data_IF_109818419836
#
_entry.id   IF_109818419836
#
_cell.length_a   1.000
_cell.length_b   1.000
_cell.length_c   1.000
_cell.angle_alpha   90.00
_cell.angle_beta   90.00
_cell.angle_gamma   90.00
#
_symmetry.space_group_name_H-M   'P 1'
#
loop_
_entity.id
_entity.type
_entity.pdbx_description
1 polymer ?
#
# COMPACT_ATOMS: atom_id res chain seq x y z
N UNK A 1 -69.51 -72.81 44.29
CA UNK A 1 -70.29 -71.69 43.48
C UNK A 1 -68.59 -71.29 42.60
N UNK A 2 -68.85 -71.62 41.68
CA UNK A 2 -67.90 -71.62 40.75
C UNK A 2 -68.10 -70.37 39.54
N UNK A 3 -67.93 -69.14 39.37
CA UNK A 3 -68.57 -68.04 38.41
C UNK A 3 -67.46 -68.87 36.96
N UNK A 4 -68.27 -68.93 35.88
CA UNK A 4 -67.88 -69.21 34.51
C UNK A 4 -67.48 -67.09 33.96
N UNK A 5 -66.41 -67.29 33.57
CA UNK A 5 -66.11 -65.72 32.79
C UNK A 5 -66.28 -66.34 31.33
N UNK A 6 -66.77 -65.36 30.30
CA UNK A 6 -66.72 -65.46 28.84
C UNK A 6 -65.50 -65.08 28.20
N UNK A 7 -64.98 -65.82 27.24
CA UNK A 7 -63.52 -65.21 26.23
C UNK A 7 -64.59 -64.21 25.37
N UNK A 8 -63.74 -62.62 25.08
CA UNK A 8 -64.20 -62.14 23.92
C UNK A 8 -62.88 -61.66 23.09
N UNK A 9 -62.07 -62.48 22.27
CA UNK A 9 -60.84 -61.68 21.67
C UNK A 9 -61.02 -62.57 20.27
N UNK A 10 -60.88 -61.52 18.96
CA UNK A 10 -60.71 -62.01 18.12
C UNK A 10 -61.15 -60.82 17.14
N UNK A 11 -60.90 -59.85 16.91
CA UNK A 11 -61.07 -59.31 15.16
C UNK A 11 -60.40 -57.71 15.55
N UNK A 12 -60.09 -57.49 16.32
CA UNK A 12 -59.77 -55.74 16.46
C UNK A 12 -58.23 -55.09 15.74
N UNK A 13 -57.31 -56.23 15.96
CA UNK A 13 -56.03 -56.56 15.67
C UNK A 13 -55.56 -56.31 14.20
N UNK A 14 -56.33 -57.07 13.26
CA UNK A 14 -55.74 -56.75 11.83
C UNK A 14 -56.57 -55.48 11.59
N UNK A 15 -57.47 -54.36 11.83
CA UNK A 15 -57.75 -53.61 11.11
C UNK A 15 -56.80 -52.46 11.32
N UNK A 16 -56.33 -52.38 12.65
CA UNK A 16 -55.11 -51.20 12.63
C UNK A 16 -53.93 -51.34 11.80
N UNK A 17 -53.31 -52.59 11.91
CA UNK A 17 -52.06 -53.01 10.74
C UNK A 17 -52.13 -52.42 9.93
N UNK A 18 -53.36 -52.86 9.06
CA UNK A 18 -53.54 -52.53 7.81
C UNK A 18 -53.55 -51.16 7.67
N UNK A 19 -54.27 -50.05 8.33
CA UNK A 19 -54.15 -48.63 8.47
C UNK A 19 -53.13 -47.81 8.49
N UNK A 20 -52.02 -48.45 9.04
CA UNK A 20 -50.93 -48.38 9.81
C UNK A 20 -50.08 -48.35 8.89
N UNK A 21 -50.00 -49.46 7.81
CA UNK A 21 -48.95 -49.96 6.75
C UNK A 21 -49.27 -48.75 5.40
N UNK A 22 -50.73 -48.35 5.10
CA UNK A 22 -51.01 -47.27 4.09
C UNK A 22 -50.69 -46.13 5.02
N UNK A 23 -50.67 -45.85 5.93
CA UNK A 23 -50.24 -43.92 6.30
C UNK A 23 -48.73 -43.85 6.31
N UNK A 24 -47.75 -45.39 6.62
CA UNK A 24 -46.38 -44.95 6.56
C UNK A 24 -45.68 -45.12 5.14
N UNK A 25 -46.59 -45.65 4.11
CA UNK A 25 -45.76 -46.26 2.50
C UNK A 25 -46.43 -44.46 1.98
N UNK A 26 -47.50 -43.62 2.15
CA UNK A 26 -47.69 -42.63 1.83
C UNK A 26 -46.72 -41.16 2.08
N UNK A 27 -46.23 -41.36 3.60
CA UNK A 27 -45.29 -40.50 4.29
C UNK A 27 -44.08 -40.76 3.48
N UNK A 28 -43.71 -42.09 3.57
CA UNK A 28 -42.36 -42.70 3.08
C UNK A 28 -42.56 -42.13 1.18
N UNK A 29 -43.40 -42.28 1.03
CA UNK A 29 -43.33 -42.03 -0.63
C UNK A 29 -42.95 -40.53 -0.67
N UNK A 30 -44.07 -39.85 -0.15
CA UNK A 30 -44.23 -38.04 -0.17
C UNK A 30 -42.56 -37.67 0.59
N UNK A 31 -41.78 -38.09 1.40
CA UNK A 31 -40.52 -37.95 1.95
C UNK A 31 -39.61 -38.20 0.81
N UNK A 32 -39.65 -39.49 -0.04
CA UNK A 32 -39.25 -39.82 -1.31
C UNK A 32 -39.04 -39.18 -2.22
N UNK A 33 -40.24 -38.82 -2.56
CA UNK A 33 -39.96 -37.82 -3.86
C UNK A 33 -39.96 -36.11 -3.18
N UNK A 34 -40.14 -35.75 -1.78
CA UNK A 34 -39.35 -34.60 -1.39
C UNK A 34 -38.06 -34.80 -1.51
N UNK A 35 -37.13 -35.62 -1.39
CA UNK A 35 -35.87 -35.88 -1.15
C UNK A 35 -35.02 -35.69 -2.57
N UNK A 36 -35.94 -36.85 -3.16
CA UNK A 36 -35.62 -37.00 -5.02
C UNK A 36 -35.15 -35.65 -5.69
N UNK A 37 -36.46 -34.33 -5.48
CA UNK A 37 -36.74 -33.35 -5.95
C UNK A 37 -35.20 -32.04 -5.01
N UNK A 38 -34.84 -32.85 -3.67
CA UNK A 38 -33.95 -31.96 -2.74
C UNK A 38 -32.55 -32.25 -3.38
N UNK A 39 -32.14 -33.20 -3.89
CA UNK A 39 -30.79 -34.12 -3.82
C UNK A 39 -30.13 -33.69 -5.34
N UNK A 40 -30.47 -32.78 -6.29
CA UNK A 40 -29.96 -32.66 -7.57
C UNK A 40 -29.55 -30.96 -7.15
N UNK A 41 -28.39 -30.54 -7.18
CA UNK A 41 -27.74 -29.62 -6.77
C UNK A 41 -28.73 -28.45 -7.81
N UNK A 42 -29.04 -27.22 -7.86
CA UNK A 42 -29.31 -25.99 -8.33
C UNK A 42 -28.64 -25.97 -9.69
N UNK A 43 -27.20 -25.94 -9.67
CA UNK A 43 -26.27 -26.12 -10.50
C UNK A 43 -26.54 -26.91 -11.75
N UNK A 44 -26.37 -27.83 -11.44
CA UNK A 44 -26.66 -29.60 -12.33
C UNK A 44 -27.68 -29.45 -13.24
N UNK A 45 -29.20 -28.80 -12.59
CA UNK A 45 -30.33 -28.62 -13.52
C UNK A 45 -29.33 -27.71 -14.54
N UNK A 46 -28.87 -26.35 -14.46
CA UNK A 46 -28.67 -25.39 -15.28
C UNK A 46 -27.95 -25.91 -16.26
N UNK A 47 -27.02 -26.49 -15.72
CA UNK A 47 -25.62 -27.43 -16.52
C UNK A 47 -26.28 -28.37 -17.46
N UNK A 48 -27.55 -29.03 -17.43
CA UNK A 48 -28.44 -30.23 -18.31
C UNK A 48 -29.01 -29.52 -19.13
N UNK A 49 -29.55 -28.32 -19.05
CA UNK A 49 -30.96 -27.62 -19.63
C UNK A 49 -30.72 -26.52 -20.47
N UNK A 50 -29.56 -25.85 -19.99
CA UNK A 50 -29.65 -24.89 -20.39
C UNK A 50 -28.12 -24.74 -21.71
N UNK A 51 -28.08 -24.15 -22.95
CA UNK A 51 -26.94 -23.98 -23.59
C UNK A 51 -26.07 -23.05 -23.30
N UNK A 52 -25.07 -23.28 -22.51
CA UNK A 52 -23.66 -22.54 -22.26
C UNK A 52 -22.70 -21.95 -23.19
N UNK A 53 -23.27 -21.50 -24.54
CA UNK A 53 -22.87 -21.16 -25.89
C UNK A 53 -22.31 -19.30 -25.63
N UNK A 54 -21.26 -19.21 -25.31
CA UNK A 54 -21.26 -17.73 -25.67
C UNK A 54 -20.17 -17.10 -24.50
N UNK A 55 -20.91 -15.87 -24.22
CA UNK A 55 -20.71 -14.78 -23.20
C UNK A 55 -21.57 -14.22 -22.31
N UNK A 56 -21.82 -14.41 -21.14
CA UNK A 56 -22.47 -13.99 -20.22
C UNK A 56 -22.11 -12.94 -19.29
N UNK A 57 -23.03 -11.44 -18.65
CA UNK A 57 -23.16 -10.74 -17.88
C UNK A 57 -23.50 -11.47 -16.41
N UNK A 58 -22.46 -11.01 -15.82
CA UNK A 58 -22.67 -11.72 -14.33
C UNK A 58 -22.33 -10.68 -13.51
N UNK A 59 -22.77 -10.72 -12.04
CA UNK A 59 -22.42 -9.51 -11.01
C UNK A 59 -21.42 -10.34 -9.67
N UNK A 60 -20.39 -9.84 -9.40
CA UNK A 60 -19.76 -10.54 -8.53
C UNK A 60 -20.32 -10.39 -6.84
N UNK A 61 -20.34 -11.59 -6.43
CA UNK A 61 -21.05 -11.76 -5.04
C UNK A 61 -20.31 -12.16 -3.64
N UNK A 62 -19.02 -12.48 -4.19
CA UNK A 62 -17.97 -13.24 -3.39
C UNK A 62 -16.44 -13.18 -4.42
N UNK A 63 -15.72 -12.28 -3.48
CA UNK A 63 -13.81 -12.19 -3.85
C UNK A 63 -13.20 -13.09 -2.95
N UNK A 64 -13.57 -13.16 -1.63
CA UNK A 64 -13.56 -14.09 -0.52
C UNK A 64 -12.61 -15.62 -1.07
N UNK A 65 -11.94 -15.87 -1.87
CA UNK A 65 -11.31 -17.08 -2.38
C UNK A 65 -10.62 -17.54 -1.33
N UNK A 66 -10.59 -18.63 -0.74
CA UNK A 66 -9.96 -19.90 0.19
C UNK A 66 -9.02 -19.97 -0.18
N UNK A 67 -8.55 -20.17 -1.40
CA UNK A 67 -7.62 -20.39 -2.04
C UNK A 67 -6.56 -19.67 -2.47
N UNK A 68 -7.04 -17.93 -2.10
CA UNK A 68 -6.43 -16.55 -2.61
C UNK A 68 -5.82 -17.04 -4.36
N UNK A 69 -6.17 -17.98 -5.20
CA UNK A 69 -6.35 -18.14 -6.68
C UNK A 69 -6.75 -16.75 -7.58
N UNK A 70 -7.21 -15.74 -7.22
CA UNK A 70 -7.88 -14.67 -7.47
C UNK A 70 -9.14 -14.95 -8.72
N UNK A 71 -9.73 -15.93 -7.76
CA UNK A 71 -10.87 -16.25 -8.50
C UNK A 71 -12.39 -15.45 -7.43
N UNK A 72 -13.70 -15.73 -8.36
CA UNK A 72 -14.44 -14.79 -7.72
C UNK A 72 -16.05 -15.78 -7.95
N UNK A 73 -17.17 -15.37 -7.42
CA UNK A 73 -18.45 -16.39 -7.55
C UNK A 73 -19.53 -15.03 -7.91
N UNK A 74 -19.82 -15.86 -8.85
CA UNK A 74 -20.91 -14.93 -9.46
C UNK A 74 -22.33 -14.89 -9.58
N UNK A 75 -23.36 -14.22 -10.17
CA UNK A 75 -24.36 -14.28 -10.01
C UNK A 75 -24.51 -13.99 -11.70
N UNK A 76 -25.02 -15.00 -12.13
CA UNK A 76 -24.82 -14.64 -13.91
C UNK A 76 -26.49 -14.56 -14.36
N UNK A 77 -26.55 -13.26 -14.57
CA UNK A 77 -28.01 -12.59 -15.27
C UNK A 77 -28.77 -14.35 -15.45
N UNK A 78 -29.68 -14.36 -15.08
CA UNK A 78 -31.15 -15.26 -15.66
C UNK A 78 -29.91 -16.72 -15.55
N UNK A 79 -29.63 -17.00 -15.00
CA UNK A 79 -29.11 -18.07 -15.12
C UNK A 79 -28.81 -18.95 -13.44
N UNK A 80 -27.99 -17.74 -12.43
CA UNK A 80 -28.24 -18.55 -11.37
C UNK A 80 -28.35 -17.61 -9.87
N UNK A 81 -28.83 -15.99 -10.57
CA UNK A 81 -29.34 -15.13 -9.40
C UNK A 81 -30.07 -15.61 -8.58
N UNK A 82 -30.81 -16.70 -8.46
CA UNK A 82 -31.77 -17.60 -6.92
C UNK A 82 -30.64 -18.27 -6.50
N UNK A 83 -29.38 -18.93 -6.83
CA UNK A 83 -29.03 -20.20 -6.23
C UNK A 83 -27.99 -18.81 -5.41
N UNK A 84 -27.87 -19.57 -4.14
CA UNK A 84 -27.01 -19.16 -2.65
C UNK A 84 -25.49 -18.89 -2.76
N UNK A 85 -25.09 -17.86 -2.50
CA UNK A 85 -23.84 -18.11 -2.82
C UNK A 85 -22.68 -19.09 -2.31
N UNK A 86 -23.15 -19.44 -1.34
CA UNK A 86 -22.39 -20.80 -0.95
C UNK A 86 -21.98 -22.11 -2.05
N UNK A 87 -23.07 -21.76 -2.12
CA UNK A 87 -23.17 -23.20 -3.67
C UNK A 87 -22.87 -23.04 -5.06
N UNK A 88 -22.45 -21.21 -5.05
CA UNK A 88 -21.78 -21.13 -6.09
C UNK A 88 -20.00 -21.53 -6.42
N UNK A 89 -19.94 -22.03 -7.59
CA UNK A 89 -18.68 -22.20 -7.73
C UNK A 89 -17.48 -20.81 -7.94
N UNK A 90 -16.34 -20.90 -7.55
CA UNK A 90 -15.33 -19.77 -7.80
C UNK A 90 -14.63 -20.18 -9.76
N UNK A 91 -14.62 -18.96 -9.97
CA UNK A 91 -14.41 -18.89 -11.21
C UNK A 91 -13.07 -18.25 -11.48
N UNK A 92 -12.37 -19.23 -12.01
CA UNK A 92 -10.85 -17.87 -12.20
C UNK A 92 -10.79 -16.96 -12.95
N UNK A 93 -9.96 -15.77 -13.07
CA UNK A 93 -9.85 -14.73 -13.48
C UNK A 93 -8.84 -14.73 -14.88
N UNK A 94 -9.28 -14.31 -16.02
CA UNK A 94 -8.35 -14.70 -17.36
C UNK A 94 -6.97 -13.55 -17.24
N UNK A 95 -5.66 -13.85 -16.63
CA UNK A 95 -5.07 -12.71 -16.47
C UNK A 95 -4.30 -12.76 -17.61
N UNK A 96 -4.09 -11.24 -18.07
CA UNK A 96 -3.10 -10.75 -19.11
C UNK A 96 -1.56 -11.69 -18.82
N UNK A 97 -1.18 -11.91 -20.05
CA UNK A 97 0.22 -12.94 -20.33
C UNK A 97 1.07 -11.74 -20.19
N UNK A 98 1.49 -10.43 -20.29
CA UNK A 98 2.57 -9.85 -20.42
C UNK A 98 3.50 -9.59 -19.25
N UNK A 99 3.53 -10.16 -18.65
CA UNK A 99 4.45 -10.74 -17.65
C UNK A 99 4.93 -12.23 -16.76
N UNK A 100 4.09 -13.13 -18.68
CA UNK A 100 4.20 -14.13 -18.29
C UNK A 100 3.12 -14.89 -17.17
N UNK A 101 3.00 -16.09 -16.95
CA UNK A 101 1.87 -16.82 -16.00
C UNK A 101 2.78 -18.11 -15.31
N UNK A 102 2.99 -17.95 -13.85
CA UNK A 102 4.12 -18.74 -13.81
C UNK A 102 3.41 -18.30 -11.95
N UNK A 103 4.78 -19.64 -10.85
CA UNK A 103 4.68 -19.20 -9.41
C UNK A 103 4.95 -17.82 -8.87
N UNK A 104 6.12 -17.42 -9.62
CA UNK A 104 6.74 -16.37 -9.33
C UNK A 104 6.88 -15.07 -10.33
N UNK A 105 5.66 -15.40 -11.16
CA UNK A 105 5.25 -14.16 -12.24
C UNK A 105 3.66 -13.87 -12.53
N UNK A 106 3.20 -13.26 -12.07
CA UNK A 106 2.12 -13.04 -11.95
C UNK A 106 0.74 -11.73 -11.87
N UNK A 107 -0.11 -11.70 -12.42
CA UNK A 107 -0.88 -10.53 -12.09
C UNK A 107 -2.12 -10.94 -10.87
N UNK A 108 -1.96 -9.87 -10.04
CA UNK A 108 -3.47 -10.05 -8.76
C UNK A 108 -3.78 -8.91 -9.12
N UNK A 109 -4.93 -9.35 -9.36
CA UNK A 109 -6.29 -8.34 -9.41
C UNK A 109 -7.65 -8.94 -9.24
N UNK A 110 -8.33 -8.47 -8.14
CA UNK A 110 -9.67 -9.02 -7.92
C UNK A 110 -10.82 -8.52 -7.95
N UNK A 111 -11.77 -8.50 -8.70
CA UNK A 111 -13.11 -7.66 -8.68
C UNK A 111 -13.43 -7.33 -7.28
N UNK A 112 -13.70 -5.65 -7.16
CA UNK A 112 -14.72 -6.03 -5.97
C UNK A 112 -16.40 -6.51 -5.94
N UNK A 113 -16.93 -6.38 -4.68
CA UNK A 113 -18.54 -7.07 -4.83
C UNK A 113 -19.12 -6.23 -4.90
N UNK A 114 -19.71 -6.69 -6.45
CA UNK A 114 -20.96 -5.89 -7.20
C UNK A 114 -20.42 -5.28 -8.28
N UNK A 115 -19.38 -5.42 -8.24
CA UNK A 115 -19.09 -5.36 -10.31
C UNK A 115 -19.71 -6.01 -11.22
N UNK A 116 -20.03 -5.99 -12.12
CA UNK A 116 -19.98 -6.98 -13.11
C UNK A 116 -18.70 -6.90 -14.17
N UNK A 117 -19.07 -8.43 -14.25
CA UNK A 117 -17.96 -9.06 -15.33
C UNK A 117 -18.46 -9.88 -16.31
N UNK A 118 -17.49 -10.13 -17.46
CA UNK A 118 -18.06 -11.08 -18.19
C UNK A 118 -17.24 -12.56 -18.07
N UNK A 119 -18.55 -13.51 -18.45
CA UNK A 119 -18.10 -14.80 -18.15
C UNK A 119 -17.92 -15.95 -19.47
N UNK A 120 -16.90 -16.69 -19.02
CA UNK A 120 -17.56 -17.93 -20.92
C UNK A 120 -17.67 -19.07 -20.04
N UNK A 121 -18.10 -20.37 -20.72
CA UNK A 121 -17.69 -21.21 -20.49
C UNK A 121 -17.56 -22.12 -21.32
N UNK A 122 -16.22 -22.29 -21.58
CA UNK A 122 -15.25 -23.39 -22.97
C UNK A 122 -15.43 -24.73 -22.78
N UNK A 123 -15.70 -25.34 -21.90
CA UNK A 123 -16.21 -26.52 -21.72
C UNK A 123 -17.84 -26.92 -21.52
N UNK A 124 -18.75 -25.57 -22.16
CA UNK A 124 -19.92 -25.73 -21.60
C UNK A 124 -20.52 -26.66 -20.25
N UNK A 125 -19.82 -26.08 -19.49
CA UNK A 125 -19.70 -26.49 -18.08
C UNK A 125 -19.77 -25.45 -16.84
N UNK A 126 -21.06 -25.51 -16.57
CA UNK A 126 -21.44 -24.17 -15.20
C UNK A 126 -20.11 -24.32 -14.26
N UNK A 127 -19.66 -25.31 -13.82
CA UNK A 127 -18.83 -25.97 -13.04
C UNK A 127 -17.04 -25.23 -13.03
N UNK A 128 -16.77 -24.81 -14.75
CA UNK A 128 -15.69 -24.58 -15.10
C UNK A 128 -15.83 -23.35 -16.01
N UNK A 129 -16.30 -22.07 -15.60
CA UNK A 129 -16.42 -20.59 -15.83
C UNK A 129 -15.40 -19.98 -16.15
N UNK A 130 -14.86 -19.01 -16.58
CA UNK A 130 -13.62 -18.21 -16.37
C UNK A 130 -14.79 -16.97 -16.77
N UNK A 131 -13.95 -16.20 -16.04
CA UNK A 131 -14.30 -14.59 -15.93
C UNK A 131 -13.47 -14.35 -16.75
N UNK A 132 -13.05 -13.16 -17.72
CA UNK A 132 -12.39 -12.59 -18.90
C UNK A 132 -12.98 -11.43 -18.81
N UNK A 133 -13.53 -10.39 -18.25
CA UNK A 133 -13.35 -8.96 -18.14
C UNK A 133 -14.28 -9.03 -17.23
N UNK A 134 -13.86 -7.19 -17.36
CA UNK A 134 -14.76 -6.52 -16.07
C UNK A 134 -15.80 -5.34 -17.41
N UNK A 135 -16.82 -5.49 -16.91
CA UNK A 135 -18.25 -4.54 -17.47
C UNK A 135 -18.15 -3.15 -17.25
N UNK A 136 -17.49 -2.14 -17.49
CA UNK A 136 -17.72 -0.60 -16.94
C UNK A 136 -19.08 -0.52 -17.21
N UNK A 137 -19.52 0.18 -16.17
CA UNK A 137 -21.12 0.79 -16.14
C UNK A 137 -21.13 2.09 -15.17
N UNK A 138 -22.04 2.56 -15.12
CA UNK A 138 -22.33 4.16 -14.11
C UNK A 138 -21.76 3.54 -12.78
N UNK A 139 -21.96 2.44 -12.20
CA UNK A 139 -21.53 2.55 -11.01
C UNK A 139 -20.02 2.00 -10.91
N UNK A 140 -19.41 1.41 -11.67
CA UNK A 140 -17.91 1.12 -12.05
C UNK A 140 -17.51 2.11 -12.61
N UNK A 141 -17.75 2.95 -13.30
CA UNK A 141 -16.96 4.08 -14.49
C UNK A 141 -16.01 4.57 -13.24
N UNK A 142 -14.92 4.74 -13.57
CA UNK A 142 -14.04 5.80 -13.09
C UNK A 142 -14.33 7.10 -12.57
N UNK A 143 -15.06 7.17 -11.57
CA UNK A 143 -15.55 8.22 -11.58
C UNK A 143 -14.72 9.69 -11.28
N UNK A 144 -14.77 10.95 -11.98
CA UNK A 144 -14.03 12.10 -11.71
C UNK A 144 -13.91 12.60 -10.70
N UNK A 145 -14.45 12.19 -9.37
CA UNK A 145 -14.75 12.62 -8.07
C UNK A 145 -13.87 13.27 -7.83
N UNK A 146 -12.09 13.10 -7.86
CA UNK A 146 -11.31 14.11 -7.83
C UNK A 146 -11.24 15.55 -8.55
N UNK A 147 -12.41 15.69 -9.60
CA UNK A 147 -12.46 16.98 -9.97
C UNK A 147 -13.25 17.66 -9.69
N UNK A 148 -14.44 17.31 -8.35
CA UNK A 148 -15.29 18.15 -8.19
C UNK A 148 -15.46 18.22 -6.48
N UNK A 149 -14.90 17.24 -5.81
CA UNK A 149 -14.24 17.92 -4.47
C UNK A 149 -13.52 18.85 -4.56
N UNK A 150 -13.38 19.69 -4.31
CA UNK A 150 -12.11 20.66 -3.58
C UNK A 150 -11.45 19.50 -3.29
N UNK A 151 -10.81 18.77 -4.06
CA UNK A 151 -9.41 18.27 -3.57
C UNK A 151 -8.76 19.67 -3.20
N UNK A 152 -8.97 20.11 -1.84
CA UNK A 152 -7.75 20.72 -0.98
C UNK A 152 -7.07 19.27 -1.17
N UNK A 153 -5.98 19.33 -2.45
CA UNK A 153 -4.11 19.83 -2.85
C UNK A 153 -3.84 20.34 -1.35
N UNK A 154 -3.52 19.74 -0.10
CA UNK A 154 -3.52 20.69 0.90
C UNK A 154 -3.05 22.11 0.63
N UNK A 155 -4.17 23.01 0.42
CA UNK A 155 -3.78 24.55 -0.44
C UNK A 155 -3.16 25.07 1.56
N UNK A 156 -2.05 25.05 1.55
CA UNK A 156 -1.10 25.68 2.56
C UNK A 156 -1.86 26.10 3.98
N UNK A 157 -2.26 25.13 4.52
CA UNK A 157 -3.05 25.58 5.49
C UNK A 157 -1.60 25.72 6.50
N UNK A 158 -1.90 26.53 6.92
CA UNK A 158 -1.27 27.53 8.02
C UNK A 158 -1.57 26.50 9.46
N UNK A 159 -0.20 25.69 9.31
CA UNK A 159 -0.40 24.63 10.27
C UNK A 159 0.48 26.14 11.52
N UNK A 160 -0.37 26.67 12.15
CA UNK A 160 0.20 27.05 13.81
C UNK A 160 0.63 25.59 14.54
N UNK A 161 1.57 25.27 14.04
CA UNK A 161 2.65 24.96 15.61
C UNK A 161 3.16 26.07 16.53
N UNK A 162 1.92 25.73 17.44
CA UNK A 162 2.75 26.36 18.58
C UNK A 162 4.20 25.26 18.83
N UNK A 163 5.47 26.67 19.22
CA UNK A 163 6.77 26.32 19.35
C UNK A 163 6.66 25.58 20.70
N UNK A 164 6.91 23.85 20.49
CA UNK A 164 7.11 23.17 21.68
C UNK A 164 8.48 23.59 22.34
N UNK A 165 8.53 23.53 23.78
CA UNK A 165 9.71 23.30 24.90
C UNK A 165 10.69 24.14 24.16
N UNK A 166 11.38 24.93 25.20
CA UNK A 166 12.57 25.41 26.00
C UNK A 166 13.19 24.62 26.00
N UNK A 167 14.56 23.98 24.85
CA UNK A 167 15.50 23.70 24.94
C UNK A 167 16.72 24.88 25.43
N UNK A 168 16.77 24.95 26.67
CA UNK A 168 17.88 25.28 27.55
C UNK A 168 18.91 25.07 27.03
N UNK A 169 19.96 25.86 26.12
CA UNK A 169 21.10 25.78 25.70
C UNK A 169 21.93 25.76 26.98
N UNK A 170 22.37 24.58 27.70
CA UNK A 170 23.65 24.40 29.14
C UNK A 170 24.79 25.15 27.91
N UNK A 171 25.18 26.27 28.56
CA UNK A 171 26.41 26.39 28.33
C UNK A 171 27.43 25.26 28.79
N UNK A 172 28.02 24.67 27.74
CA UNK A 172 29.25 23.72 27.97
C UNK A 172 30.48 24.65 27.52
N UNK A 173 30.87 25.00 28.90
CA UNK A 173 32.36 25.66 29.66
C UNK A 173 33.23 24.04 29.88
N UNK A 174 33.60 23.62 28.66
CA UNK A 174 34.00 22.09 29.28
C UNK A 174 35.55 22.38 28.53
N UNK A 175 36.55 21.94 28.84
CA UNK A 175 38.14 22.13 28.44
C UNK A 175 38.04 20.87 27.14
N UNK A 176 39.08 21.66 26.57
CA UNK A 176 38.98 20.48 25.11
C UNK A 176 39.88 19.59 25.80
N UNK A 177 39.62 18.30 25.73
CA UNK A 177 40.13 17.06 25.83
C UNK A 177 39.20 16.21 26.19
N UNK A 178 38.37 15.53 25.00
CA UNK A 178 38.07 13.92 24.84
C UNK A 178 36.70 13.66 23.45
N UNK A 179 37.60 13.00 22.63
CA UNK A 179 37.07 12.59 21.49
C UNK A 179 35.46 12.61 21.61
N UNK A 180 34.70 13.20 21.20
CA UNK A 180 32.92 13.04 21.14
C UNK A 180 32.49 12.90 19.39
N UNK A 181 33.10 11.62 19.23
CA UNK A 181 31.71 10.92 18.51
C UNK A 181 30.54 11.44 18.27
N UNK A 182 29.88 12.01 17.84
CA UNK A 182 28.84 12.81 17.68
C UNK A 182 28.20 11.61 17.09
N UNK A 183 27.66 10.24 17.54
CA UNK A 183 26.96 9.05 17.07
C UNK A 183 25.34 9.93 16.78
N UNK A 184 25.17 10.31 15.73
CA UNK A 184 23.85 10.72 15.65
C UNK A 184 23.03 9.83 14.96
N UNK A 185 21.98 9.42 16.40
CA UNK A 185 21.15 8.19 16.15
C UNK A 185 19.63 9.29 15.79
N UNK A 186 19.78 10.48 14.96
CA UNK A 186 18.49 11.02 14.13
C UNK A 186 18.48 10.10 12.53
N UNK A 187 19.88 9.24 12.18
CA UNK A 187 19.38 8.36 11.05
C UNK A 187 19.29 6.87 11.17
N UNK A 188 18.24 6.61 11.12
CA UNK A 188 17.83 5.10 11.22
C UNK A 188 17.49 4.75 9.76
N UNK A 189 18.75 4.69 9.23
CA UNK A 189 18.11 3.51 7.75
C UNK A 189 16.98 3.00 8.11
N UNK A 190 15.40 3.15 7.49
CA UNK A 190 14.81 2.18 7.25
C UNK A 190 15.16 0.68 7.54
N UNK A 191 14.74 0.67 8.25
CA UNK A 191 15.41 -0.89 8.45
C UNK A 191 15.60 -1.77 7.95
N UNK A 192 16.10 -2.90 7.12
CA UNK A 192 16.12 -3.60 6.07
C UNK A 192 15.07 -4.47 6.03
N UNK A 193 14.10 -3.83 5.47
CA UNK A 193 12.80 -4.54 5.12
C UNK A 193 12.96 -4.73 4.02
N UNK A 194 13.21 -6.56 4.26
CA UNK A 194 12.70 -7.06 2.99
C UNK A 194 11.30 -6.70 2.46
N UNK A 195 11.06 -6.63 1.72
CA UNK A 195 9.82 -6.00 1.26
C UNK A 195 9.19 -7.61 0.51
N UNK A 196 8.31 -7.73 0.91
CA UNK A 196 7.46 -8.87 0.24
C UNK A 196 6.54 -8.62 -0.42
N UNK A 197 6.70 -9.27 -1.44
CA UNK A 197 5.52 -8.97 -2.78
C UNK A 197 4.37 -9.85 -2.44
N UNK A 198 4.17 -10.66 -1.20
CA UNK A 198 3.36 -11.30 -0.64
C UNK A 198 1.61 -10.86 -0.95
N UNK A 199 0.93 -11.10 -1.93
CA UNK A 199 0.03 -10.83 -2.33
C UNK A 199 -1.41 -11.33 -1.43
N UNK A 200 -0.91 -12.56 -1.21
CA UNK A 200 -1.92 -12.99 0.14
C UNK A 200 -2.25 -12.14 1.40
N UNK A 201 -1.32 -11.30 1.42
CA UNK A 201 -1.60 -10.57 2.57
C UNK A 201 -2.81 -9.25 2.21
N UNK A 202 -3.89 -9.29 3.42
CA UNK A 202 -4.37 -8.54 3.02
C UNK A 202 -5.67 -8.42 1.68
N UNK A 203 -5.65 -10.26 1.24
CA UNK A 203 -6.53 -10.30 0.23
C UNK A 203 -7.78 -10.45 0.82
N UNK A 204 -8.38 -9.76 -0.28
CA UNK A 204 -8.56 -9.13 -1.74
C UNK A 204 -7.90 -7.78 -2.12
N UNK A 205 -7.66 -7.27 -0.93
CA UNK A 205 -7.46 -6.19 -0.96
C UNK A 205 -6.17 -5.35 -1.83
N UNK A 206 -5.01 -6.33 -1.53
CA UNK A 206 -3.90 -6.77 -2.05
C UNK A 206 -3.70 -6.88 -3.69
N UNK A 207 -3.52 -5.98 -4.65
CA UNK A 207 -2.96 -6.24 -5.94
C UNK A 207 -1.97 -5.54 -6.72
N UNK A 208 -1.59 -6.26 -7.87
CA UNK A 208 -0.88 -5.47 -8.60
C UNK A 208 -0.01 -7.07 -9.30
N UNK A 209 1.36 -6.60 -9.55
CA UNK A 209 1.95 -7.23 -10.52
C UNK A 209 3.36 -7.93 -9.39
N UNK A 210 4.13 -9.07 -10.25
CA UNK A 210 5.07 -9.12 -9.79
C UNK A 210 5.63 -10.20 -11.22
N UNK A 211 7.41 -9.41 -11.21
CA UNK A 211 7.65 -11.00 -12.45
C UNK A 211 8.85 -11.83 -12.06
N UNK A 212 9.35 -12.75 -13.44
CA UNK A 212 10.12 -13.52 -12.65
C UNK A 212 11.79 -13.50 -11.93
N UNK A 213 12.19 -12.28 -12.25
CA UNK A 213 13.27 -11.38 -11.56
C UNK A 213 12.96 -10.74 -10.09
N UNK A 214 11.58 -11.10 -9.49
CA UNK A 214 11.25 -10.60 -8.18
C UNK A 214 11.10 -9.06 -8.52
N UNK A 215 10.92 -8.51 -9.35
CA UNK A 215 10.54 -6.91 -9.29
C UNK A 215 8.98 -7.02 -9.40
N UNK A 216 8.33 -5.86 -8.73
CA UNK A 216 7.37 -6.08 -8.17
C UNK A 216 6.64 -4.64 -8.02
N UNK A 217 5.17 -4.25 -8.40
CA UNK A 217 4.61 -3.23 -8.06
C UNK A 217 2.87 -3.96 -7.14
N UNK A 218 2.78 -3.25 -6.28
CA UNK A 218 1.93 -3.88 -5.30
C UNK A 218 1.04 -2.73 -4.74
N UNK A 219 0.16 -2.56 -5.03
CA UNK A 219 -1.31 -1.86 -3.83
C UNK A 219 -1.73 -2.57 -2.29
N UNK A 220 -1.60 -1.86 -1.56
CA UNK A 220 -2.65 -2.86 -0.41
C UNK A 220 -3.28 -1.16 -0.26
N UNK A 221 -4.45 -1.93 -0.07
CA UNK A 221 -5.84 -1.00 0.11
C UNK A 221 -6.07 -0.95 1.50
N UNK A 222 -6.38 -1.85 2.13
CA UNK A 222 -6.40 -1.97 3.94
C UNK A 222 -5.31 -0.91 4.32
N UNK A 223 -3.82 -1.28 3.90
CA UNK A 223 -3.06 -0.34 4.66
C UNK A 223 -2.90 1.12 4.27
N UNK A 224 -3.04 1.11 3.13
CA UNK A 224 -3.49 2.64 2.09
C UNK A 224 -1.86 2.59 1.30
N UNK A 225 -1.37 1.60 1.18
CA UNK A 225 0.21 1.57 0.88
C UNK A 225 0.20 1.23 -0.65
N UNK A 226 1.27 2.04 -1.40
CA UNK A 226 1.99 1.59 -2.61
C UNK A 226 3.17 1.77 -2.52
N UNK A 227 3.92 0.11 -3.32
CA UNK A 227 5.07 -0.18 -3.50
C UNK A 227 5.38 -0.40 -4.96
N UNK A 228 6.65 -0.06 -5.38
CA UNK A 228 7.82 -0.13 -5.85
C UNK A 228 8.66 -0.92 -5.84
N UNK A 229 9.23 -1.98 -6.49
CA UNK A 229 10.23 -2.59 -5.89
C UNK A 229 11.37 -3.50 -6.92
N UNK A 230 12.66 -3.38 -6.70
CA UNK A 230 13.21 -3.57 -7.93
C UNK A 230 14.44 -4.78 -7.19
N UNK A 231 14.46 -5.65 -8.16
CA UNK A 231 14.92 -6.90 -7.79
C UNK A 231 16.70 -6.95 -6.67
N UNK A 232 16.94 -5.86 -6.88
CA UNK A 232 18.63 -5.61 -6.45
C UNK A 232 18.33 -4.91 -4.72
N UNK A 233 17.22 -4.61 -4.37
CA UNK A 233 16.75 -4.42 -3.22
C UNK A 233 15.85 -2.71 -2.77
N UNK A 234 16.73 -2.11 -4.11
CA UNK A 234 16.07 -0.71 -3.92
C UNK A 234 14.47 -0.62 -4.48
N UNK A 235 13.86 0.68 -3.58
CA UNK A 235 12.57 0.87 -3.54
C UNK A 235 11.64 2.31 -3.17
N UNK A 236 10.40 2.39 -4.17
CA UNK A 236 10.06 3.40 -4.21
C UNK A 236 8.40 3.02 -3.25
N UNK A 237 8.47 3.75 -1.54
CA UNK A 237 6.55 3.11 -1.03
C UNK A 237 6.17 4.30 -0.44
N UNK A 238 5.15 4.73 -0.79
CA UNK A 238 3.95 5.61 -0.12
C UNK A 238 3.35 4.81 0.83
N UNK A 239 3.16 5.43 2.24
CA UNK A 239 2.48 4.59 3.01
C UNK A 239 0.86 5.39 3.28
N UNK A 240 0.10 5.09 4.49
CA UNK A 240 -0.68 5.65 4.63
C UNK A 240 -0.99 7.44 4.93
N UNK A 241 0.26 7.67 5.56
CA UNK A 241 0.23 8.74 6.00
C UNK A 241 0.98 9.72 4.67
N UNK A 242 1.07 9.17 3.55
CA UNK A 242 1.34 10.03 2.74
C UNK A 242 3.04 10.16 2.50
N UNK A 243 3.72 9.23 3.73
CA UNK A 243 5.30 9.69 3.66
C UNK A 243 5.75 8.92 2.37
N UNK A 244 6.53 9.02 1.77
CA UNK A 244 7.66 8.83 0.37
C UNK A 244 9.17 8.17 1.50
N UNK A 245 9.04 6.89 0.76
CA UNK A 245 10.04 6.45 0.71
C UNK A 245 10.99 6.14 -0.25
N UNK A 246 12.23 5.96 -0.19
CA UNK A 246 12.87 5.69 -1.40
C UNK A 246 14.38 5.17 -0.93
N UNK A 247 14.69 3.99 -1.23
CA UNK A 247 16.08 3.61 -1.17
C UNK A 247 16.22 2.83 -2.38
N UNK A 248 17.38 3.30 -2.31
CA UNK A 248 18.34 2.70 -3.69
C UNK A 248 19.79 2.10 -3.14
N UNK A 249 20.11 0.77 -3.80
CA UNK A 249 21.20 0.19 -3.40
C UNK A 249 22.45 0.48 -4.10
N UNK A 250 22.43 1.07 -5.42
CA UNK A 250 23.42 1.44 -6.56
C UNK A 250 23.60 3.06 -6.50
N UNK A 251 23.75 3.70 -7.46
CA UNK A 251 23.96 4.87 -7.34
C UNK A 251 22.33 6.16 -7.89
N UNK A 252 22.03 7.15 -7.09
CA UNK A 252 21.46 7.68 -7.68
C UNK A 252 21.88 8.81 -8.46
N UNK A 253 21.32 9.44 -9.59
CA UNK A 253 21.41 10.08 -11.01
C UNK A 253 20.17 11.02 -11.03
N UNK A 254 20.29 12.88 -10.89
CA UNK A 254 18.70 13.27 -11.21
C UNK A 254 19.37 14.45 -12.20
N UNK A 255 19.12 14.64 -13.49
CA UNK A 255 19.18 15.42 -14.36
C UNK A 255 18.33 16.11 -14.27
N UNK A 256 18.24 17.58 -14.70
CA UNK A 256 17.10 18.58 -14.98
C UNK A 256 17.16 19.38 -15.87
N UNK A 257 16.77 19.58 -17.25
CA UNK A 257 17.48 20.63 -17.96
C UNK A 257 16.62 21.76 -18.03
N UNK A 258 15.51 22.00 -17.28
CA UNK A 258 15.02 23.21 -16.69
C UNK A 258 15.43 23.44 -15.16
N UNK A 259 14.95 24.62 -14.95
CA UNK A 259 14.56 24.77 -13.41
C UNK A 259 14.19 23.95 -12.36
N UNK A 260 14.88 23.92 -11.08
CA UNK A 260 14.67 22.56 -10.42
C UNK A 260 14.44 23.10 -8.99
N UNK A 261 13.06 22.98 -8.22
CA UNK A 261 12.67 23.88 -6.79
C UNK A 261 12.76 23.26 -5.92
N UNK A 262 13.29 23.00 -4.97
CA UNK A 262 12.41 21.99 -3.46
C UNK A 262 12.32 23.53 -2.38
N UNK A 263 10.82 22.85 -2.14
CA UNK A 263 10.29 23.38 -1.17
C UNK A 263 10.08 22.50 0.54
N UNK A 264 10.76 22.71 1.20
CA UNK A 264 10.34 22.12 2.41
C UNK A 264 10.26 23.06 3.57
N UNK A 265 8.88 22.93 3.83
CA UNK A 265 8.22 23.07 4.86
C UNK A 265 8.57 23.16 6.49
N UNK A 266 8.99 21.68 6.91
CA UNK A 266 9.84 20.98 8.41
C UNK A 266 11.11 21.04 7.75
N UNK A 267 11.61 20.72 8.88
CA UNK A 267 12.83 20.42 8.39
C UNK A 267 13.89 19.93 7.48
N UNK A 268 15.08 19.84 6.98
CA UNK A 268 16.38 19.17 6.29
C UNK A 268 17.57 18.99 6.75
N UNK A 269 17.65 17.38 6.89
CA UNK A 269 18.86 16.81 7.66
C UNK A 269 19.42 16.38 5.92
N UNK A 270 20.81 16.95 6.19
CA UNK A 270 21.68 15.63 5.37
C UNK A 270 22.79 14.94 5.89
N UNK A 271 23.04 14.04 5.76
CA UNK A 271 24.08 13.35 5.88
C UNK A 271 24.85 12.99 4.44
N UNK A 272 25.81 13.04 4.76
CA UNK A 272 27.14 12.60 3.63
C UNK A 272 28.28 12.34 4.26
N UNK A 273 28.74 10.67 3.90
CA UNK A 273 29.33 9.77 4.86
C UNK A 273 30.47 9.80 3.84
N UNK A 274 30.79 10.56 3.17
CA UNK A 274 32.01 10.91 2.47
C UNK A 274 32.87 12.60 1.92
N UNK A 275 32.43 12.37 0.14
CA UNK A 275 32.91 14.33 0.08
C UNK A 275 31.54 14.46 -0.77
N UNK A 276 31.58 15.77 -0.35
CA UNK A 276 30.39 17.07 -1.38
C UNK A 276 31.48 17.85 -2.63
N UNK A 277 30.93 17.71 -3.31
CA UNK A 277 30.69 18.84 -3.92
C UNK A 277 30.00 19.94 -4.91
N UNK A 278 29.84 20.92 -4.88
CA UNK A 278 28.59 22.04 -5.34
C UNK A 278 29.58 22.90 -6.17
N UNK A 279 28.87 22.65 -7.23
CA UNK A 279 29.47 23.44 -8.50
C UNK A 279 28.31 24.39 -9.61
N UNK A 280 28.01 25.51 -8.93
CA UNK A 280 26.97 26.72 -9.75
C UNK A 280 28.47 27.32 -10.69
N UNK A 281 27.86 27.57 -11.69
CA UNK A 281 28.59 28.19 -12.76
C UNK A 281 28.26 29.32 -12.84
N UNK A 282 27.28 29.76 -12.07
CA UNK A 282 26.77 31.73 -11.98
C UNK A 282 26.48 31.88 -10.87
N UNK A 283 25.68 32.62 -10.58
CA UNK A 283 25.77 33.24 -9.11
C UNK A 283 25.01 32.40 -8.13
N UNK A 284 25.30 32.38 -6.73
CA UNK A 284 25.17 31.73 -5.59
C UNK A 284 24.45 32.34 -4.49
N UNK A 285 23.41 32.53 -3.93
CA UNK A 285 23.10 33.27 -3.05
C UNK A 285 21.81 32.35 -1.65
N UNK A 286 22.47 32.61 -0.57
CA UNK A 286 22.00 31.92 1.03
C UNK A 286 21.72 33.09 2.12
N UNK A 287 20.31 32.41 1.85
CA UNK A 287 19.41 33.34 2.98
C UNK A 287 19.17 32.52 3.93
N UNK A 288 19.36 32.90 5.49
CA UNK A 288 19.07 32.33 6.59
C UNK A 288 18.60 33.37 7.36
N UNK A 289 17.30 33.27 8.13
CA UNK A 289 16.88 34.17 8.99
C UNK A 289 17.35 33.98 10.45
N UNK A 290 17.77 32.91 10.59
CA UNK A 290 18.26 32.13 12.09
C UNK A 290 19.61 31.99 12.42
N UNK A 291 19.76 31.63 12.76
CA UNK A 291 21.50 31.35 13.09
C UNK A 291 22.11 30.38 12.05
N UNK A 292 23.60 30.66 12.14
CA UNK A 292 24.58 30.12 11.37
C UNK A 292 25.34 29.60 12.14
N UNK A 293 25.58 28.24 12.17
CA UNK A 293 27.33 27.53 12.49
C UNK A 293 27.68 26.53 11.79
N UNK A 294 28.47 26.85 11.67
CA UNK A 294 29.53 26.00 10.53
C UNK A 294 30.82 25.27 11.60
N UNK A 295 30.91 23.96 11.51
CA UNK A 295 31.59 23.22 12.40
C UNK A 295 32.52 22.49 11.41
N UNK A 296 34.02 22.75 11.38
CA UNK A 296 34.75 22.28 10.46
C UNK A 296 35.66 21.51 11.46
N UNK A 297 36.36 20.60 11.24
CA UNK A 297 37.34 19.51 12.30
C UNK A 297 38.55 19.75 12.14
N UNK A 298 38.70 20.11 10.49
CA UNK A 298 40.15 19.90 9.70
C UNK A 298 40.35 21.63 9.79
N UNK A 299 40.48 21.65 8.41
CA UNK A 299 41.24 22.77 7.74
C UNK A 299 39.51 23.29 7.03
N UNK A 300 39.66 25.35 6.80
CA UNK A 300 38.58 25.53 6.54
C UNK A 300 39.74 26.58 5.49
N UNK A 301 39.60 26.38 4.36
CA UNK A 301 40.65 27.38 3.08
C UNK A 301 39.02 27.99 2.37
N UNK A 302 39.37 29.59 1.98
CA UNK A 302 38.27 30.59 1.42
C UNK A 302 39.03 30.33 -0.11
N UNK A 303 39.01 30.41 -1.44
CA UNK A 303 39.45 31.45 -2.09
C UNK A 303 38.59 32.46 -2.83
N UNK A 304 38.98 33.56 -3.28
CA UNK A 304 37.93 34.48 -3.89
C UNK A 304 38.91 35.62 -4.70
N UNK A 305 38.11 35.44 -6.00
CA UNK A 305 39.40 36.00 -7.09
C UNK A 305 38.93 37.41 -7.20
N UNK A 306 37.53 38.11 -6.77
CA UNK A 306 37.09 39.47 -6.53
C UNK A 306 37.53 39.66 -5.32
N UNK A 307 36.64 40.65 -4.77
CA UNK A 307 36.82 41.35 -3.50
C UNK A 307 35.75 40.36 -2.61
N UNK A 308 36.37 40.32 -1.44
CA UNK A 308 35.48 39.43 -0.29
C UNK A 308 34.97 40.52 0.24
N UNK A 309 33.52 40.75 1.18
CA UNK A 309 33.03 41.27 1.62
C UNK A 309 32.59 40.48 3.69
N UNK A 310 32.64 41.10 4.24
CA UNK A 310 31.95 40.61 5.62
C UNK A 310 31.29 41.75 5.94
N UNK A 311 30.54 42.09 6.48
CA UNK A 311 29.56 43.20 6.66
C UNK A 311 28.42 42.45 8.07
N UNK A 312 28.96 43.03 9.36
CA UNK A 312 28.53 42.26 10.59
C UNK A 312 27.43 43.81 11.08
N UNK A 313 26.28 43.58 11.47
CA UNK A 313 25.41 45.23 11.34
C UNK A 313 25.33 45.12 13.15
N UNK A 314 25.28 44.08 13.73
CA UNK A 314 24.98 44.21 14.86
C UNK A 314 25.70 43.06 15.70
N UNK A 315 26.61 43.34 16.76
CA UNK A 315 27.30 42.30 17.62
C UNK A 315 28.96 42.77 17.33
N UNK A 316 29.52 41.37 18.00
CA UNK A 316 31.07 41.45 17.95
C UNK A 316 31.49 40.30 16.80
N UNK A 317 33.25 40.88 16.53
CA UNK A 317 33.55 40.02 16.12
C UNK A 317 34.91 39.98 16.55
N UNK A 318 34.60 38.36 17.18
CA UNK A 318 35.50 37.58 18.09
C UNK A 318 36.07 36.65 17.01
N UNK A 319 37.57 36.03 16.92
CA UNK A 319 38.42 35.50 16.30
C UNK A 319 39.61 34.86 16.91
N UNK A 320 39.33 33.29 17.83
CA UNK A 320 40.70 32.94 18.49
C UNK A 320 41.04 31.98 17.76
N UNK A 321 42.31 31.93 17.93
CA UNK A 321 43.26 31.14 16.98
C UNK A 321 45.18 30.74 17.39
N UNK A 322 45.75 30.14 17.73
CA UNK A 322 47.36 30.16 18.03
C UNK A 322 47.14 31.11 17.45
N UNK A 323 47.61 31.66 16.41
CA UNK A 323 48.29 32.62 15.82
C UNK A 323 47.40 33.57 14.51
N UNK A 324 47.12 34.80 14.51
CA UNK A 324 46.50 35.46 13.52
C UNK A 324 47.16 36.18 12.44
N UNK A 325 47.53 35.78 11.38
CA UNK A 325 48.45 36.39 10.48
C UNK A 325 47.39 37.15 9.18
N UNK A 326 47.26 38.42 8.86
CA UNK A 326 46.60 38.82 8.14
C UNK A 326 47.89 40.27 7.31
N UNK A 327 47.48 39.57 5.70
CA UNK A 327 48.67 40.02 4.88
C UNK A 327 48.11 41.27 3.80
N UNK A 328 48.34 42.34 3.60
CA UNK A 328 47.43 42.51 2.25
C UNK A 328 48.91 43.83 1.80
N UNK A 329 49.13 43.50 0.26
CA UNK A 329 49.72 44.10 -0.50
C UNK A 329 50.00 45.31 -0.80
N UNK A 330 48.95 46.18 -0.75
CA UNK A 330 48.90 47.60 -0.80
C UNK A 330 48.60 48.34 0.65
N UNK A 331 47.45 48.22 1.06
CA UNK A 331 46.94 48.85 2.56
C UNK A 331 46.08 48.00 3.45
N UNK A 332 46.95 48.28 4.83
CA UNK A 332 45.96 47.12 5.72
C UNK A 332 45.78 48.58 6.79
N UNK A 333 44.16 48.39 6.86
CA UNK A 333 43.27 49.86 7.71
C UNK A 333 42.55 49.05 8.79
N UNK A 334 42.72 49.35 10.09
CA UNK A 334 41.93 48.90 10.98
C UNK A 334 41.47 50.11 11.75
N UNK A 335 40.13 49.93 11.93
CA UNK A 335 39.80 51.27 12.64
C UNK A 335 38.70 50.75 13.85
N UNK A 336 38.80 51.15 14.93
CA UNK A 336 37.82 50.82 16.45
C UNK A 336 38.02 51.67 17.64
N UNK A 337 37.07 51.33 17.99
CA UNK A 337 37.22 52.81 19.75
C UNK A 337 36.94 51.97 21.44
N UNK A 338 37.47 51.33 21.95
CA UNK A 338 39.46 51.69 21.93
C UNK A 338 39.76 50.82 20.63
N UNK A 339 41.24 50.93 20.32
CA UNK A 339 42.32 49.42 20.06
C UNK A 339 42.94 49.44 21.41
N UNK A 340 42.98 48.38 21.93
CA UNK A 340 43.54 47.87 23.14
C UNK A 340 45.13 47.70 22.34
N UNK A 341 46.11 47.78 22.55
CA UNK A 341 47.85 47.07 22.70
C UNK A 341 47.81 45.92 23.82
N UNK A 342 47.85 44.46 23.98
CA UNK A 342 47.77 43.47 24.93
C UNK A 342 49.62 43.25 25.56
#
# INVERSE_FOLDING_TARGET
MTHKSPSFEGNFQKHYLFLFILYTNTNFLKVSLERKTMLTNPIDTISKTHKLDGIFIAEVIDNNDPKKLSRVKVHIKGLTEQIPKEDLPFYPILQPVGIGGSAYSSFSSIPDINTQVIVTFPHRDIYHGIVIGILSNQRTRQDDRHSTSNSKCPTSGTLKGTPNETIESKHVKGKLGEDQTISDKRFTSPKDTCLNADFNEDYPTSYGWIDRLLNFFKINRTKQELTLHHSSGSFAKIDADGNLYVHITGNTKIVTDGDYTSLIKGSSDISIETNSYNHVKKDRETVTDGNTTVLTEKNHKEMVQGSGTYSYSKGDTIVSDKGITVSATSSLILKGQPIMEN
#
